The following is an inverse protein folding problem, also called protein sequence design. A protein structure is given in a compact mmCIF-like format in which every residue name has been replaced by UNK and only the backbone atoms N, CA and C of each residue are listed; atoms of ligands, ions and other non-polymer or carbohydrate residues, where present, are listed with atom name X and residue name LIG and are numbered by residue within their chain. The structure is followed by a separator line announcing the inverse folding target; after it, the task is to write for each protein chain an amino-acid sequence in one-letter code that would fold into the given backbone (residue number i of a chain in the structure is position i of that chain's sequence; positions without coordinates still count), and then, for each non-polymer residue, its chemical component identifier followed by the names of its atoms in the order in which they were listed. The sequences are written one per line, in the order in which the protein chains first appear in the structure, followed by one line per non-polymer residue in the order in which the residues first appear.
data_IF_332724960205
#
_entry.id   IF_332724960205
#
_cell.length_a   1.000
_cell.length_b   1.000
_cell.length_c   1.000
_cell.angle_alpha   90.00
_cell.angle_beta   90.00
_cell.angle_gamma   90.00
#
_symmetry.space_group_name_H-M   'P 1'
#
loop_
_entity.id
_entity.type
_entity.pdbx_description
1 polymer ?
#
# COMPACT_ATOMS: atom_id res chain seq x y z
N UNK A 1 -4.07 -1.58 1.91
CA UNK A 1 -3.60 -2.64 3.18
C UNK A 1 -3.50 -2.22 4.42
N UNK A 2 -3.88 -2.56 5.21
CA UNK A 2 -3.40 -2.46 6.25
C UNK A 2 -2.74 -3.44 7.15
N UNK A 3 -1.81 -3.22 7.93
CA UNK A 3 -0.52 -3.81 8.59
C UNK A 3 -1.29 -3.97 10.17
N UNK A 4 -1.66 -5.88 10.24
CA UNK A 4 -2.27 -5.99 12.13
C UNK A 4 -1.10 -7.10 13.11
N UNK A 5 0.25 -6.48 13.23
CA UNK A 5 0.99 -6.90 13.45
C UNK A 5 2.42 -6.34 13.52
N UNK A 6 3.11 -6.40 14.61
CA UNK A 6 4.41 -5.82 14.84
C UNK A 6 4.22 -4.33 15.51
N UNK A 7 5.61 -3.65 14.96
CA UNK A 7 6.02 -2.36 15.50
C UNK A 7 5.10 -1.04 14.52
N UNK A 8 4.12 -1.79 13.37
CA UNK A 8 3.61 -0.69 12.31
C UNK A 8 2.07 -1.04 12.04
N UNK A 9 1.57 -1.83 13.62
CA UNK A 9 0.08 -2.24 13.52
C UNK A 9 -0.45 -1.41 13.21
N UNK A 10 -1.93 -0.90 12.66
CA UNK A 10 -2.82 -0.19 12.48
C UNK A 10 -2.42 1.21 10.60
N UNK A 11 -0.54 0.90 10.42
CA UNK A 11 -0.75 1.47 9.06
C UNK A 11 -0.85 0.95 8.34
N UNK A 12 -1.18 1.90 7.40
CA UNK A 12 -1.84 1.32 6.11
C UNK A 12 -0.80 1.87 4.85
N UNK A 13 -0.61 0.51 3.44
CA UNK A 13 0.79 0.76 2.38
C UNK A 13 -0.36 0.56 1.56
N UNK A 14 0.37 0.41 0.01
CA UNK A 14 0.28 0.00 -1.39
C UNK A 14 1.25 -1.13 -1.07
N UNK A 15 0.75 -2.00 -1.58
CA UNK A 15 1.77 -3.24 -2.47
C UNK A 15 2.27 -2.73 -3.65
N UNK A 16 4.03 -2.78 -3.39
CA UNK A 16 4.20 -2.00 -4.69
C UNK A 16 4.67 -3.75 -5.57
N UNK A 17 5.14 -4.73 -4.67
CA UNK A 17 5.48 -5.85 -5.54
C UNK A 17 4.75 -7.25 -4.74
N UNK A 18 4.79 -7.78 -5.41
CA UNK A 18 4.93 -9.84 -4.83
C UNK A 18 6.27 -10.34 -4.86
N UNK A 19 6.28 -10.79 -4.11
CA UNK A 19 7.89 -11.47 -3.91
C UNK A 19 8.12 -13.24 -4.07
N UNK A 20 7.05 -13.59 -2.65
CA UNK A 20 6.72 -15.07 -3.35
C UNK A 20 4.87 -15.01 -2.06
N UNK A 21 4.82 -16.22 -2.31
CA UNK A 21 3.82 -16.19 -1.49
C UNK A 21 3.82 -15.67 -0.06
N UNK A 22 4.89 -15.67 0.86
CA UNK A 22 4.63 -15.11 1.60
C UNK A 22 5.38 -13.61 2.11
N UNK A 23 5.48 -12.83 1.23
CA UNK A 23 5.99 -11.70 1.36
C UNK A 23 6.00 -11.02 0.31
N UNK A 24 5.25 -9.47 0.62
CA UNK A 24 5.54 -8.62 -0.20
C UNK A 24 6.21 -7.38 0.18
N UNK A 25 6.61 -6.32 -1.07
CA UNK A 25 6.80 -5.26 -1.06
C UNK A 25 5.69 -3.93 -0.23
N UNK A 26 5.69 -3.02 0.27
CA UNK A 26 4.39 -2.42 0.63
C UNK A 26 4.93 -1.20 1.18
N UNK A 27 4.51 0.26 0.20
CA UNK A 27 5.14 1.33 1.14
C UNK A 27 3.92 2.48 1.23
N UNK A 28 4.59 3.05 1.62
CA UNK A 28 3.50 4.25 2.37
C UNK A 28 3.84 5.57 1.71
N UNK A 29 4.88 6.05 1.22
CA UNK A 29 5.20 6.97 0.36
C UNK A 29 5.86 8.44 1.76
N UNK A 30 6.05 7.63 2.93
CA UNK A 30 6.79 8.87 3.96
C UNK A 30 7.98 8.21 4.40
N UNK A 31 6.99 7.44 5.60
CA UNK A 31 7.99 6.43 6.26
C UNK A 31 8.80 5.00 5.61
N UNK A 32 8.26 4.76 4.53
CA UNK A 32 8.51 3.49 3.65
C UNK A 32 7.96 4.34 1.94
N UNK A 33 9.19 4.84 2.07
CA UNK A 33 9.56 5.48 0.28
C UNK A 33 9.50 4.53 -0.23
N UNK A 34 9.13 4.46 -2.21
CA UNK A 34 9.27 3.67 -3.20
C UNK A 34 10.46 3.18 -3.01
N UNK A 35 11.81 4.06 -3.32
CA UNK A 35 13.48 3.76 -2.88
C UNK A 35 13.25 2.29 -1.99
N UNK A 36 12.93 2.64 -0.87
CA UNK A 36 13.18 1.71 0.27
C UNK A 36 11.79 0.86 0.80
N UNK A 37 11.41 0.27 0.02
CA UNK A 37 9.77 -0.67 0.73
C UNK A 37 10.23 -1.25 1.71
N UNK A 38 8.92 -1.77 2.69
CA UNK A 38 9.07 -2.20 3.69
C UNK A 38 9.12 -3.84 2.91
N UNK A 39 9.91 -4.56 2.92
CA UNK A 39 9.28 -6.22 3.17
C UNK A 39 8.46 -6.62 4.44
N UNK A 40 7.06 -7.60 3.95
CA UNK A 40 6.05 -7.30 4.71
C UNK A 40 5.28 -8.76 5.08
N UNK A 41 5.47 -10.05 6.01
CA UNK A 41 4.55 -10.62 5.49
C UNK A 41 3.04 -10.91 5.24
N UNK A 42 2.42 -11.52 4.03
CA UNK A 42 1.05 -11.33 3.91
C UNK A 42 0.30 -11.63 5.11
N UNK A 43 0.85 -12.55 6.26
CA UNK A 43 -0.58 -13.25 7.16
C UNK A 43 -0.58 -11.55 8.17
N UNK A 44 0.67 -10.74 7.91
CA UNK A 44 0.44 -9.85 8.89
C UNK A 44 -0.47 -8.56 7.97
N UNK A 45 -0.93 -8.66 6.90
CA UNK A 45 -1.67 -7.97 6.40
C UNK A 45 -3.39 -7.72 6.28
N UNK A 46 -3.89 -7.02 6.77
CA UNK A 46 -5.20 -6.68 6.02
C UNK A 46 -5.66 -6.37 4.78
N UNK A 47 -5.91 -7.09 3.50
CA UNK A 47 -6.84 -6.39 2.51
C UNK A 47 -7.78 -5.71 2.56
N UNK A 48 -7.76 -4.81 1.52
CA UNK A 48 -8.53 -3.36 1.63
C UNK A 48 -9.56 -3.99 0.47
N UNK A 49 -10.29 -3.96 0.36
CA UNK A 49 -12.10 -3.73 -0.62
C UNK A 49 -11.53 -3.14 -1.63
N UNK A 50 -10.49 -1.84 -1.50
CA UNK A 50 -10.25 -0.39 -2.52
C UNK A 50 -8.73 -1.19 -2.75
N UNK A 51 -8.87 -0.72 -4.62
CA UNK A 51 -7.60 -0.77 -5.58
C UNK A 51 -7.92 0.35 -6.33
N UNK A 52 -6.50 1.23 -6.43
CA UNK A 52 -6.75 2.47 -7.54
C UNK A 52 -6.65 1.46 -8.02
N UNK A 53 -6.97 1.88 -9.65
CA UNK A 53 -6.77 1.08 -10.76
C UNK A 53 -5.68 1.69 -11.59
N UNK A 54 -5.42 2.85 -11.84
CA UNK A 54 -4.66 3.93 -12.45
C UNK A 54 -3.00 3.50 -11.74
N UNK A 55 -3.41 3.93 -10.44
CA UNK A 55 -2.19 3.12 -9.35
C UNK A 55 -1.64 1.69 -10.19
N UNK A 56 -2.66 0.77 -10.15
CA UNK A 56 -2.05 -0.82 -10.62
C UNK A 56 -1.64 -0.35 -11.91
N UNK A 57 -2.52 0.05 -12.74
CA UNK A 57 -2.45 -0.06 -14.55
C UNK A 57 -0.26 0.15 -14.48
N UNK A 58 -0.46 1.38 -13.78
CA UNK A 58 1.18 1.95 -13.73
C UNK A 58 2.11 0.83 -12.96
N UNK A 59 1.84 0.28 -12.04
CA UNK A 59 2.96 -0.87 -11.59
C UNK A 59 2.54 -1.78 -12.43
N UNK A 60 1.93 -2.42 -12.89
CA UNK A 60 1.82 -3.42 -13.74
C UNK A 60 3.02 -3.56 -15.06
N UNK A 61 2.45 -1.95 -15.37
CA UNK A 61 3.11 -1.30 -17.40
C UNK A 61 4.75 -1.29 -16.74
N UNK A 62 5.06 -1.61 -15.49
CA UNK A 62 6.27 -0.88 -14.98
C UNK A 62 6.60 0.20 -15.14
N UNK A 63 6.00 1.59 -15.29
CA UNK A 63 6.20 2.36 -15.03
C UNK A 63 6.62 3.03 -13.33
N UNK A 64 7.45 4.02 -13.44
CA UNK A 64 7.84 4.58 -11.80
C UNK A 64 6.92 5.48 -11.08
N UNK A 65 6.42 4.88 -9.95
CA UNK A 65 5.38 5.67 -9.55
C UNK A 65 6.53 6.40 -7.90
N UNK A 66 6.21 8.14 -8.04
CA UNK A 66 6.26 8.45 -6.71
C UNK A 66 6.22 8.35 -5.67
N UNK A 67 6.46 8.77 -4.24
CA UNK A 67 6.24 8.65 -3.04
C UNK A 67 4.86 9.67 -3.05
N UNK A 68 5.07 11.16 -3.51
CA UNK A 68 3.80 11.65 -3.84
C UNK A 68 2.36 11.12 -4.29
N UNK A 69 2.67 10.18 -5.49
CA UNK A 69 1.22 9.79 -6.17
C UNK A 69 0.95 8.43 -4.99
N UNK A 70 1.70 7.92 -4.10
CA UNK A 70 1.29 6.58 -2.99
C UNK A 70 0.83 7.44 -2.12
N UNK A 71 1.31 8.50 -1.96
CA UNK A 71 0.12 9.24 -0.48
C UNK A 71 -0.96 9.87 -1.06
N UNK A 72 -1.17 10.31 -1.97
CA UNK A 72 -2.51 10.67 -2.57
C UNK A 72 -3.59 9.65 -3.14
N UNK A 73 -2.90 8.45 -3.08
CA UNK A 73 -3.70 7.46 -3.38
C UNK A 73 -4.29 6.79 -1.98
N UNK A 74 -3.30 6.46 -1.45
CA UNK A 74 -3.10 5.73 0.31
C UNK A 74 -4.35 7.00 0.98
N UNK A 75 -4.29 8.10 1.08
CA UNK A 75 -5.33 9.29 1.35
C UNK A 75 -6.70 8.96 0.55
N UNK A 76 -6.72 8.89 -0.55
CA UNK A 76 -7.84 8.85 -1.15
C UNK A 76 -8.91 7.33 -0.27
N UNK A 77 -7.70 6.23 -0.56
CA UNK A 77 -8.22 4.91 -0.36
C UNK A 77 -8.73 4.80 1.25
N UNK A 78 -8.29 5.85 2.19
CA UNK A 78 -8.55 5.89 3.45
C UNK A 78 -9.69 6.65 4.21
N UNK A 79 -9.90 7.44 2.90
CA UNK A 79 -10.64 8.80 3.26
C UNK A 79 -12.13 8.71 3.03
N UNK A 80 -12.17 7.64 2.02
CA UNK A 80 -14.02 7.18 1.49
C UNK A 80 -14.55 6.12 2.08
N UNK A 81 -13.78 6.06 3.31
CA UNK A 81 -14.87 5.36 4.59
C UNK A 81 -15.45 6.59 5.30
N UNK A 82 -15.73 7.52 5.37
CA UNK A 82 -16.34 8.92 5.71
C UNK A 82 -17.71 9.16 5.16
N UNK A 83 -18.46 8.14 4.66
CA UNK A 83 -19.82 9.17 4.23
C UNK A 83 -20.46 8.28 4.85
N UNK A 84 -21.15 8.43 5.94
CA UNK A 84 -22.57 7.61 6.44
C UNK A 84 -23.24 9.06 6.70
N UNK A 85 -24.73 9.39 6.24
CA UNK A 85 -25.83 10.04 6.83
C UNK A 85 -26.54 9.52 8.15
#
# INVERSE_FOLDING_TARGET
MMSTAGRDTGCNYIVLRCLDDRYVLVVDGDKRVVAKPKKKNVQHLQVSEHTDRDLQARLLSGEEVSDDQVREVLERLTTSSKEVD
#
